data_IF_005154990146
#
_entry.id   IF_005154990146
#
_cell.length_a   1.000
_cell.length_b   1.000
_cell.length_c   1.000
_cell.angle_alpha   90.00
_cell.angle_beta   90.00
_cell.angle_gamma   90.00
#
_symmetry.space_group_name_H-M   'P 1'
#
loop_
_entity.id
_entity.type
_entity.pdbx_description
1 polymer ?
#
# COMPACT_ATOMS: atom_id res chain seq x y z
N UNK A 1 13.92 -3.16 23.68
CA UNK A 1 14.03 -2.55 22.09
C UNK A 1 13.78 -3.65 21.58
N UNK A 2 12.53 -4.11 20.70
CA UNK A 2 11.91 -5.08 20.32
C UNK A 2 12.59 -5.49 18.72
N UNK A 3 13.85 -6.07 19.10
CA UNK A 3 14.47 -6.44 17.65
C UNK A 3 13.28 -7.75 16.31
N UNK A 4 12.57 -7.69 16.76
CA UNK A 4 11.64 -8.80 16.25
C UNK A 4 10.92 -8.38 14.54
N UNK A 5 10.89 -7.08 14.54
CA UNK A 5 10.95 -7.12 12.74
C UNK A 5 11.33 -5.95 12.17
N UNK A 6 12.55 -5.03 12.55
CA UNK A 6 13.01 -4.34 12.05
C UNK A 6 14.15 -5.72 11.14
N UNK A 7 14.75 -6.62 11.42
CA UNK A 7 14.80 -7.55 10.53
C UNK A 7 13.33 -7.86 9.17
N UNK A 8 12.26 -7.51 9.53
CA UNK A 8 11.33 -8.04 8.52
C UNK A 8 11.18 -6.75 7.39
N UNK A 9 11.07 -6.03 8.34
CA UNK A 9 11.43 -4.64 7.46
C UNK A 9 12.26 -4.18 6.40
N UNK A 10 13.66 -4.62 7.25
CA UNK A 10 14.84 -4.04 6.29
C UNK A 10 14.93 -5.49 5.38
N UNK A 11 14.40 -6.41 5.57
CA UNK A 11 15.07 -7.57 4.87
C UNK A 11 13.46 -8.00 3.58
N UNK A 12 12.46 -7.31 3.46
CA UNK A 12 11.07 -8.23 2.71
C UNK A 12 10.27 -6.68 2.84
N UNK A 13 9.48 -6.17 3.17
CA UNK A 13 8.19 -5.52 3.50
C UNK A 13 7.82 -4.34 4.41
N UNK A 14 7.37 -2.82 3.93
CA UNK A 14 7.26 -2.85 4.60
C UNK A 14 5.86 -3.16 5.86
N UNK A 15 5.09 -3.74 5.58
CA UNK A 15 3.76 -4.32 5.77
C UNK A 15 3.78 -5.80 5.91
N UNK A 16 3.56 -6.97 6.64
CA UNK A 16 3.57 -8.41 6.70
C UNK A 16 2.07 -8.66 5.85
N UNK A 17 1.91 -9.48 5.22
CA UNK A 17 0.72 -10.77 4.73
C UNK A 17 0.50 -11.41 5.73
N UNK A 18 -0.87 -11.44 6.21
CA UNK A 18 -1.18 -13.04 7.24
C UNK A 18 -1.96 -13.73 5.68
N UNK A 19 -2.55 -14.78 6.48
CA UNK A 19 -3.55 -15.48 5.66
C UNK A 19 -4.27 -15.08 5.14
N UNK A 20 -4.97 -14.17 5.92
CA UNK A 20 -5.98 -13.34 5.82
C UNK A 20 -6.78 -11.83 4.99
N UNK A 21 -5.10 -11.60 4.62
CA UNK A 21 -4.98 -10.58 3.87
C UNK A 21 -4.83 -10.75 2.30
N UNK A 22 -4.09 -11.87 2.62
CA UNK A 22 -3.42 -12.89 1.61
C UNK A 22 -5.26 -13.49 0.50
N UNK A 23 -5.80 -14.00 1.55
CA UNK A 23 -7.65 -14.76 1.31
C UNK A 23 -8.33 -13.41 0.03
N UNK A 24 -8.00 -12.13 1.28
CA UNK A 24 -8.63 -11.18 0.76
C UNK A 24 -8.32 -10.81 -0.85
N UNK A 25 -7.18 -10.47 -1.07
CA UNK A 25 -6.30 -10.09 -2.06
C UNK A 25 -6.72 -11.09 -3.38
N UNK A 26 -6.48 -12.68 -3.05
CA UNK A 26 -6.90 -13.34 -3.84
C UNK A 26 -8.36 -13.42 -4.45
N UNK A 27 -9.38 -12.83 -3.71
CA UNK A 27 -10.48 -12.37 -3.89
C UNK A 27 -10.99 -11.53 -5.47
N UNK A 28 -9.81 -10.56 -5.35
CA UNK A 28 -9.70 -9.46 -6.43
C UNK A 28 -9.11 -9.69 -7.35
N UNK A 29 -8.28 -10.80 -7.61
CA UNK A 29 -7.87 -10.88 -8.66
C UNK A 29 -8.26 -11.54 -9.78
N UNK A 30 -7.77 -10.75 -11.02
CA UNK A 30 -6.22 -10.34 -11.22
C UNK A 30 -5.70 -9.39 -10.54
N UNK A 31 -4.32 -9.37 -10.26
CA UNK A 31 -3.80 -7.81 -9.52
C UNK A 31 -2.73 -7.32 -10.46
N UNK A 32 -2.62 -6.16 -10.19
CA UNK A 32 -1.27 -5.62 -10.98
C UNK A 32 -0.63 -4.42 -9.22
N UNK A 33 0.26 -4.94 -8.89
CA UNK A 33 0.97 -3.89 -7.68
C UNK A 33 1.89 -2.82 -7.97
N UNK A 34 1.63 -2.31 -7.94
CA UNK A 34 2.54 -0.75 -8.55
C UNK A 34 3.45 -0.18 -7.19
N UNK A 35 4.59 -0.20 -7.17
CA UNK A 35 5.60 0.15 -5.82
C UNK A 35 6.33 -0.77 -5.30
N UNK A 36 6.01 -2.17 -5.59
CA UNK A 36 6.18 -3.22 -5.05
C UNK A 36 7.41 -3.70 -4.60
N UNK A 37 8.35 -2.82 -4.66
CA UNK A 37 9.93 -2.83 -4.47
C UNK A 37 10.54 -4.00 -4.89
N UNK A 38 11.73 -4.77 -5.20
CA UNK A 38 12.77 -5.05 -5.77
C UNK A 38 12.48 -7.31 -5.48
N UNK A 39 12.23 -7.24 -3.99
CA UNK A 39 11.84 -8.25 -3.51
C UNK A 39 10.23 -8.52 -4.03
N UNK A 40 9.34 -7.94 -3.99
CA UNK A 40 8.12 -8.18 -4.72
C UNK A 40 6.93 -9.00 -3.91
N UNK A 41 6.87 -8.52 -2.25
CA UNK A 41 7.17 -10.10 -1.28
C UNK A 41 5.64 -10.45 -1.28
N UNK A 42 4.65 -9.57 -1.32
CA UNK A 42 3.25 -9.51 -1.48
C UNK A 42 2.95 -10.46 -3.14
N UNK A 43 3.52 -10.01 -3.82
CA UNK A 43 3.65 -10.94 -4.83
C UNK A 43 4.03 -12.11 -5.21
N UNK A 44 5.19 -12.45 -4.39
CA UNK A 44 5.80 -13.73 -4.36
C UNK A 44 4.84 -14.66 -3.39
N UNK A 45 4.33 -14.15 -2.52
CA UNK A 45 3.14 -14.54 -1.43
C UNK A 45 1.73 -14.89 -2.15
N UNK A 46 1.62 -14.47 -2.79
CA UNK A 46 0.22 -14.52 -3.84
C UNK A 46 0.18 -15.29 -5.42
N UNK A 47 1.76 -15.21 -6.05
CA UNK A 47 2.07 -16.02 -7.12
C UNK A 47 2.40 -17.72 -6.15
N UNK A 48 2.92 -17.51 -5.16
CA UNK A 48 2.98 -19.30 -4.27
C UNK A 48 1.47 -19.87 -4.40
N UNK A 49 0.23 -18.84 -4.05
CA UNK A 49 -0.55 -19.65 -3.79
C UNK A 49 -2.25 -19.32 -5.38
N UNK A 50 -1.08 -19.30 -6.75
CA UNK A 50 -1.45 -19.72 -7.52
C UNK A 50 -3.03 -18.17 -8.11
N UNK A 51 -2.26 -17.31 -7.14
CA UNK A 51 -3.15 -15.82 -7.91
C UNK A 51 -1.88 -15.16 -8.91
N UNK A 52 -3.12 -14.57 -9.91
CA UNK A 52 -2.39 -13.67 -10.77
C UNK A 52 -2.49 -12.11 -10.65
N UNK A 53 -1.13 -12.46 -10.48
CA UNK A 53 -0.16 -10.92 -9.58
C UNK A 53 0.90 -10.63 -10.60
N UNK A 54 0.90 -9.41 -11.37
CA UNK A 54 1.73 -8.59 -11.89
C UNK A 54 2.61 -7.27 -10.61
N UNK A 55 3.67 -7.09 -10.16
CA UNK A 55 4.62 -6.52 -9.51
C UNK A 55 5.28 -5.36 -10.22
N UNK A 56 4.98 -4.35 -10.56
CA UNK A 56 6.07 -3.33 -10.98
C UNK A 56 6.95 -2.29 -9.65
N UNK A 57 7.59 -1.91 -10.25
CA UNK A 57 8.61 -0.78 -9.04
C UNK A 57 9.14 -0.51 -10.13
N UNK A 58 10.17 0.81 -10.15
CA UNK A 58 11.07 1.87 -10.33
C UNK A 58 12.48 1.22 -10.76
N UNK A 59 12.83 0.39 -9.22
CA UNK A 59 14.07 0.08 -8.97
C UNK A 59 14.02 -1.58 -8.83
N UNK A 60 13.59 -2.12 -9.56
CA UNK A 60 13.71 -3.53 -9.54
C UNK A 60 15.26 -4.25 -9.05
N UNK A 61 16.17 -3.52 -9.68
CA UNK A 61 17.34 -4.19 -8.92
C UNK A 61 18.22 -3.45 -8.02
N UNK A 62 17.48 -2.46 -7.39
CA UNK A 62 18.27 -1.61 -5.73
C UNK A 62 17.39 -1.72 -5.06
N UNK A 63 15.92 -1.94 -4.99
CA UNK A 63 15.46 -2.01 -3.59
C UNK A 63 15.23 -2.94 -2.62
N UNK A 64 15.11 -2.61 -1.63
CA UNK A 64 14.78 -3.24 -0.53
C UNK A 64 16.50 -3.42 0.06
N UNK A 65 17.22 -2.27 0.11
CA UNK A 65 18.78 -2.00 1.13
C UNK A 65 18.26 -1.50 1.77
N UNK A 66 17.72 -1.85 2.71
CA UNK A 66 17.64 -1.34 4.42
C UNK A 66 19.06 -1.85 4.88
N UNK A 67 20.50 -1.36 4.93
CA UNK A 67 21.63 -1.99 5.06
C UNK A 67 22.07 -3.08 4.82
N UNK A 68 22.90 -3.03 3.55
CA UNK A 68 22.91 -4.54 2.97
C UNK A 68 24.51 -3.88 3.66
N UNK A 69 25.45 -4.54 4.87
CA UNK A 69 26.89 -5.13 4.88
C UNK A 69 27.20 -5.60 3.96
N UNK A 70 28.14 -5.43 3.16
CA UNK A 70 28.71 -6.32 1.71
C UNK A 70 29.54 -7.93 2.20
N UNK A 71 28.19 -8.76 2.11
CA UNK A 71 28.58 -10.22 1.91
C UNK A 71 29.89 -10.46 1.57
N UNK A 72 30.81 -10.60 2.44
CA UNK A 72 32.40 -11.05 1.81
C UNK A 72 31.97 -11.99 0.79
N UNK A 73 32.94 -11.83 -0.50
CA UNK A 73 33.14 -12.15 -1.74
C UNK A 73 33.37 -13.92 -0.87
N UNK A 74 32.39 -14.88 -0.87
CA UNK A 74 32.61 -16.06 -1.22
C UNK A 74 34.14 -16.49 -2.49
N UNK A 75 35.27 -16.91 -2.22
CA UNK A 75 36.00 -17.73 -3.09
C UNK A 75 35.55 -18.87 -3.76
N UNK A 76 35.54 -18.71 -5.17
CA UNK A 76 35.29 -19.66 -5.61
C UNK A 76 36.49 -20.54 -5.63
N UNK A 77 36.86 -21.64 -5.01
CA UNK A 77 37.60 -22.50 -5.04
C UNK A 77 37.69 -23.43 -5.99
N UNK A 78 38.26 -22.92 -7.39
CA UNK A 78 38.41 -23.81 -8.48
C UNK A 78 38.43 -25.16 -8.83
N UNK A 79 37.76 -26.14 -8.72
CA UNK A 79 38.12 -28.07 -8.98
C UNK A 79 37.28 -28.63 -10.17
N UNK A 80 37.75 -28.90 -11.48
CA UNK A 80 37.37 -30.61 -12.12
C UNK A 80 36.00 -30.71 -11.99
N UNK A 81 35.40 -30.40 -13.12
CA UNK A 81 34.79 -31.57 -13.83
C UNK A 81 34.10 -32.87 -13.85
N UNK A 82 32.76 -32.34 -14.22
CA UNK A 82 31.23 -33.48 -14.37
C UNK A 82 30.86 -33.01 -15.21
N UNK A 83 30.53 -34.27 -15.81
CA UNK A 83 28.95 -34.28 -16.56
C UNK A 83 28.02 -34.64 -16.55
N UNK A 84 26.98 -33.84 -16.18
CA UNK A 84 25.55 -34.48 -15.30
C UNK A 84 24.58 -33.73 -16.17
N UNK A 85 23.90 -33.99 -16.89
CA UNK A 85 22.55 -33.81 -17.16
C UNK A 85 22.17 -32.69 -16.05
N UNK A 86 21.90 -31.91 -16.05
CA UNK A 86 21.03 -30.69 -15.09
C UNK A 86 19.60 -30.53 -15.60
N UNK A 87 18.24 -31.18 -15.80
CA UNK A 87 17.12 -30.91 -15.76
C UNK A 87 17.35 -29.02 -15.54
N UNK A 88 16.88 -28.48 -16.05
CA UNK A 88 16.88 -26.75 -15.53
C UNK A 88 15.43 -27.15 -14.51
N UNK A 89 16.12 -26.82 -13.68
CA UNK A 89 14.91 -26.52 -12.48
C UNK A 89 13.98 -25.31 -12.75
N UNK A 90 12.77 -25.38 -13.58
CA UNK A 90 11.82 -24.81 -13.63
C UNK A 90 10.87 -24.09 -12.43
N UNK A 91 11.14 -23.83 -12.05
CA UNK A 91 11.08 -23.05 -11.02
C UNK A 91 10.48 -21.61 -11.19
N UNK A 92 10.23 -21.20 -10.83
CA UNK A 92 8.83 -19.87 -11.72
C UNK A 92 9.14 -18.98 -10.73
N UNK A 93 10.22 -18.51 -11.41
CA UNK A 93 11.29 -16.92 -11.03
C UNK A 93 10.23 -16.07 -11.11
N UNK A 94 9.80 -15.97 -10.20
CA UNK A 94 8.54 -14.76 -9.43
C UNK A 94 9.28 -13.42 -9.52
N UNK A 95 9.08 -12.62 -11.05
CA UNK A 95 10.08 -11.37 -11.13
C UNK A 95 9.29 -10.17 -10.66
N UNK A 96 9.57 -9.24 -10.17
CA UNK A 96 9.28 -7.68 -10.14
C UNK A 96 9.85 -6.94 -11.68
N UNK A 97 8.53 -6.37 -12.19
CA UNK A 97 8.92 -6.07 -13.50
C UNK A 97 9.11 -4.23 -12.92
N UNK A 98 10.14 -3.67 -14.23
CA UNK A 98 10.33 -2.41 -14.11
C UNK A 98 9.20 -1.63 -15.18
N UNK A 99 8.82 -0.41 -13.64
CA UNK A 99 7.97 0.61 -14.65
C UNK A 99 7.21 1.02 -13.16
N UNK A 100 7.03 2.20 -13.48
CA UNK A 100 6.00 3.15 -12.46
C UNK A 100 4.23 3.32 -12.49
N UNK A 101 3.65 4.35 -12.25
CA UNK A 101 2.23 4.44 -12.47
C UNK A 101 1.79 4.32 -14.00
N UNK A 102 2.70 4.37 -14.97
CA UNK A 102 2.43 4.22 -16.26
C UNK A 102 1.66 3.28 -16.94
N UNK A 103 2.04 2.55 -15.90
CA UNK A 103 2.17 0.55 -16.66
C UNK A 103 0.55 0.06 -16.39
N UNK A 104 -0.12 0.97 -15.58
CA UNK A 104 -1.76 0.85 -15.65
C UNK A 104 -2.86 1.13 -16.80
N UNK A 105 -1.77 2.33 -17.96
CA UNK A 105 -2.33 2.50 -18.87
C UNK A 105 -2.30 1.24 -19.96
N UNK A 106 -1.75 0.49 -19.52
CA UNK A 106 -0.87 -0.60 -21.04
C UNK A 106 -2.42 -1.68 -20.93
N UNK A 107 -2.58 -2.50 -21.79
CA UNK A 107 -3.35 -3.06 -22.04
C UNK A 107 -3.56 -4.26 -21.29
N UNK A 108 -2.50 -4.61 -21.17
CA UNK A 108 -1.82 -6.19 -20.16
C UNK A 108 -2.35 -5.50 -18.53
N UNK A 109 -2.83 -4.51 -18.12
CA UNK A 109 -2.63 -5.00 -17.12
C UNK A 109 -4.89 -3.44 -17.04
N UNK A 110 -5.16 -3.76 -17.95
CA UNK A 110 -6.51 -3.19 -18.36
C UNK A 110 -7.94 -4.06 -17.29
N UNK A 111 -7.40 -5.17 -17.38
CA UNK A 111 -8.39 -6.08 -16.68
C UNK A 111 -8.65 -6.33 -15.09
N UNK A 112 -6.87 -5.97 -14.72
CA UNK A 112 -6.61 -6.02 -13.08
C UNK A 112 -7.00 -5.30 -12.42
N UNK A 113 -7.25 -5.98 -10.93
CA UNK A 113 -7.30 -4.85 -10.25
C UNK A 113 -6.33 -4.09 -9.18
N UNK A 114 -5.61 -2.45 -8.81
CA UNK A 114 -5.11 -2.17 -8.16
C UNK A 114 -4.69 -2.40 -6.90
N UNK A 115 -3.12 -2.95 -6.67
CA UNK A 115 -3.16 -3.05 -5.44
C UNK A 115 -1.69 -2.28 -5.26
N UNK A 116 -2.08 -0.98 -4.23
CA UNK A 116 -0.73 -0.69 -3.27
C UNK A 116 -0.15 -0.76 -1.82
N UNK A 117 0.75 -0.81 -1.34
CA UNK A 117 1.28 -1.44 -0.51
C UNK A 117 2.38 -0.33 0.15
N UNK A 118 1.72 0.72 0.92
CA UNK A 118 2.79 1.86 1.69
C UNK A 118 3.73 2.77 0.47
N UNK A 119 2.43 2.83 -0.30
CA UNK A 119 2.62 3.68 -2.12
C UNK A 119 2.93 5.37 -1.69
N UNK A 120 3.50 5.85 -0.67
CA UNK A 120 3.81 7.20 -0.49
C UNK A 120 4.74 7.54 0.75
N UNK A 121 5.32 5.95 1.20
CA UNK A 121 6.21 6.56 2.88
C UNK A 121 7.95 6.78 2.48
N UNK A 122 8.27 6.49 1.22
CA UNK A 122 9.16 6.98 0.56
C UNK A 122 9.07 8.40 -0.61
N UNK A 123 9.11 9.19 -0.33
CA UNK A 123 9.78 10.99 -1.10
C UNK A 123 10.11 10.31 -2.66
N UNK A 124 9.62 10.18 -3.61
CA UNK A 124 10.92 9.73 -4.47
C UNK A 124 12.01 10.35 -4.70
N UNK A 125 13.09 10.19 -4.21
CA UNK A 125 14.62 11.16 -3.97
C UNK A 125 14.95 11.84 -5.13
N UNK A 126 14.43 11.19 -6.63
CA UNK A 126 14.60 11.81 -7.95
C UNK A 126 14.14 12.87 -8.00
N UNK A 127 11.98 12.63 -7.95
CA UNK A 127 11.43 14.10 -7.91
C UNK A 127 10.66 14.27 -6.78
N UNK A 128 11.46 14.78 -5.49
CA UNK A 128 10.51 15.34 -4.51
C UNK A 128 9.57 16.13 -4.82
N UNK A 129 9.22 16.84 -6.26
CA UNK A 129 8.03 17.85 -6.69
C UNK A 129 7.21 17.18 -7.28
N UNK A 130 6.97 16.09 -7.73
CA UNK A 130 5.99 14.99 -8.50
C UNK A 130 4.70 14.86 -6.98
N UNK A 131 3.89 14.51 -8.15
CA UNK A 131 3.00 14.41 -7.19
C UNK A 131 3.23 12.84 -6.80
N UNK A 132 2.38 12.18 -5.19
CA UNK A 132 2.74 11.62 -4.56
C UNK A 132 1.97 9.99 -5.65
N UNK A 133 3.09 9.00 -5.40
CA UNK A 133 2.94 7.69 -6.23
C UNK A 133 1.36 7.52 -6.30
N UNK A 134 0.61 7.10 -4.76
CA UNK A 134 -0.37 6.94 -5.00
C UNK A 134 -1.77 7.24 -5.61
N UNK A 135 -1.24 8.97 -5.69
CA UNK A 135 -1.96 9.72 -6.67
C UNK A 135 -1.62 9.51 -8.46
N UNK A 136 -0.77 9.53 -8.60
CA UNK A 136 -0.03 8.76 -9.76
C UNK A 136 -0.96 7.81 -10.43
N UNK A 137 -0.75 6.64 -9.31
CA UNK A 137 -1.69 5.61 -9.75
C UNK A 137 -2.86 5.60 -9.79
N UNK A 138 -4.04 6.83 -8.93
CA UNK A 138 -5.27 6.87 -9.34
C UNK A 138 -5.33 7.58 -10.44
N UNK A 139 -4.43 8.12 -11.02
CA UNK A 139 -5.02 9.27 -12.03
C UNK A 139 -4.35 8.41 -13.55
N UNK A 140 -4.01 7.06 -13.09
CA UNK A 140 -3.85 6.47 -14.36
C UNK A 140 -4.54 4.75 -14.30
N UNK A 141 -5.33 4.96 -13.14
CA UNK A 141 -6.09 3.66 -12.85
C UNK A 141 -8.00 3.50 -13.70
N UNK A 142 -8.00 2.61 -13.98
CA UNK A 142 -9.43 2.85 -14.49
C UNK A 142 -10.45 1.75 -14.10
N UNK A 143 -9.75 0.94 -13.53
CA UNK A 143 -10.99 -0.61 -12.86
C UNK A 143 -11.62 -0.34 -11.68
N UNK A 144 -11.85 -1.39 -11.46
CA UNK A 144 -13.03 -1.48 -10.57
C UNK A 144 -12.89 -1.61 -9.03
N UNK A 145 -11.52 -2.17 -8.72
CA UNK A 145 -11.50 -2.37 -7.27
C UNK A 145 -10.19 -2.01 -6.77
N UNK A 146 -9.82 -1.31 -5.81
CA UNK A 146 -8.28 -0.56 -5.50
C UNK A 146 -8.37 -1.23 -4.14
N UNK A 147 -6.73 -2.07 -3.98
CA UNK A 147 -6.55 -2.68 -2.57
C UNK A 147 -5.57 -1.83 -1.86
N UNK A 148 -5.93 -1.05 -0.99
CA UNK A 148 -4.50 -0.12 -0.26
C UNK A 148 -4.30 -1.36 1.03
N UNK A 149 -2.87 -1.28 1.33
CA UNK A 149 -2.58 -1.48 2.53
C UNK A 149 -1.21 -0.18 3.17
N UNK A 150 -2.01 0.09 4.24
CA UNK A 150 -1.29 0.99 4.82
C UNK A 150 -2.45 1.82 5.87
N UNK A 151 -2.03 3.13 6.57
CA UNK A 151 -3.06 3.73 7.41
C UNK A 151 -3.47 4.90 6.63
N UNK A 152 -5.07 4.66 7.36
CA UNK A 152 -6.01 5.82 6.66
C UNK A 152 -6.23 6.97 7.57
N UNK A 153 -6.74 7.84 7.28
CA UNK A 153 -7.08 9.22 8.43
C UNK A 153 -8.10 8.81 9.62
N UNK A 154 -7.35 9.25 10.42
CA UNK A 154 -7.76 8.75 12.04
C UNK A 154 -7.34 7.14 12.80
N UNK A 155 -6.77 6.31 11.67
CA UNK A 155 -5.87 5.22 11.94
C UNK A 155 -4.98 5.21 12.08
N UNK A 156 -3.82 6.27 11.97
CA UNK A 156 -2.35 6.56 12.20
C UNK A 156 -2.70 7.03 14.16
N UNK A 157 -1.42 6.47 14.76
CA UNK A 157 -1.24 6.83 16.04
C UNK A 157 0.70 7.70 15.90
N UNK A 158 1.02 7.94 14.97
CA UNK A 158 2.45 8.95 14.56
C UNK A 158 2.44 9.96 15.76
N UNK A 159 3.24 9.89 16.44
CA UNK A 159 3.63 10.95 17.27
C UNK A 159 3.60 12.35 16.35
N UNK A 160 3.95 12.82 15.79
CA UNK A 160 3.73 14.12 14.91
C UNK A 160 2.19 14.12 13.92
N UNK A 161 1.57 14.71 14.18
CA UNK A 161 0.20 15.16 14.11
C UNK A 161 0.03 14.64 12.85
N UNK A 162 0.52 13.30 12.19
CA UNK A 162 0.03 12.64 10.62
C UNK A 162 -2.04 12.31 10.74
N UNK A 163 -2.42 13.09 11.01
CA UNK A 163 -3.54 12.25 10.78
C UNK A 163 -4.19 11.53 9.73
N UNK A 164 -3.56 11.23 8.36
CA UNK A 164 -3.52 10.42 7.19
C UNK A 164 -1.99 9.38 7.39
N UNK A 165 -1.33 9.45 8.41
CA UNK A 165 -0.16 8.34 8.37
C UNK A 165 0.84 8.94 8.00
N UNK A 166 1.68 7.77 7.58
CA UNK A 166 2.73 8.06 6.83
C UNK A 166 2.60 7.15 5.23
N UNK A 167 2.16 6.04 5.50
CA UNK A 167 2.12 4.83 4.41
C UNK A 167 1.28 5.76 3.01
N UNK A 168 0.39 6.69 3.16
CA UNK A 168 -0.08 7.08 1.68
C UNK A 168 -0.53 8.70 2.46
N UNK A 169 -0.62 9.23 1.19
CA UNK A 169 -0.56 10.68 1.35
C UNK A 169 -2.01 11.53 1.90
N UNK A 170 -2.51 12.58 2.10
CA UNK A 170 -3.72 13.22 1.97
C UNK A 170 -4.07 12.91 0.59
N UNK A 171 -3.51 13.98 -0.16
CA UNK A 171 -3.93 13.82 -1.84
C UNK A 171 -4.56 12.54 -1.78
N UNK A 172 -3.35 11.51 -1.80
CA UNK A 172 -4.39 10.29 -2.57
C UNK A 172 -5.09 9.71 -1.60
N UNK A 173 -5.52 9.98 -0.44
CA UNK A 173 -6.68 8.96 0.75
C UNK A 173 -7.87 10.08 0.09
N UNK A 174 -7.60 11.33 0.01
CA UNK A 174 -8.59 12.56 -0.11
C UNK A 174 -9.18 11.94 -1.54
N UNK A 175 -8.60 11.39 -3.01
CA UNK A 175 -9.16 10.96 -3.99
C UNK A 175 -9.83 9.77 -4.10
N UNK A 176 -8.89 8.74 -3.52
CA UNK A 176 -9.47 7.54 -2.89
C UNK A 176 -10.81 7.54 -2.60
N UNK A 177 -10.99 8.54 -1.31
CA UNK A 177 -12.53 8.56 -0.75
C UNK A 177 -13.53 9.47 -1.95
N UNK A 178 -13.07 10.22 -2.78
CA UNK A 178 -13.98 10.84 -3.68
C UNK A 178 -13.91 10.09 -4.71
N UNK A 179 -13.35 9.81 -5.26
CA UNK A 179 -14.02 8.26 -6.64
C UNK A 179 -14.35 6.82 -5.99
N UNK A 180 -13.78 6.46 -4.87
CA UNK A 180 -14.27 5.01 -4.30
C UNK A 180 -14.59 4.94 -3.23
N UNK A 181 -15.35 3.73 -2.79
CA UNK A 181 -15.88 3.63 -1.64
C UNK A 181 -15.50 2.69 -0.99
N UNK A 182 -14.65 2.50 0.25
CA UNK A 182 -14.28 1.20 1.18
C UNK A 182 -15.46 0.40 1.39
N UNK A 183 -15.24 -0.57 1.00
CA UNK A 183 -16.08 -2.24 0.53
C UNK A 183 -15.73 -3.14 2.01
N UNK A 184 -14.29 -3.11 2.05
CA UNK A 184 -13.73 -3.91 3.64
C UNK A 184 -12.58 -3.17 3.88
N UNK A 185 -12.45 -3.33 5.22
CA UNK A 185 -11.27 -2.69 5.84
C UNK A 185 -11.18 -4.14 7.01
N UNK A 186 -10.03 -4.36 7.47
CA UNK A 186 -9.30 -5.55 7.69
C UNK A 186 -7.95 -5.04 9.14
N UNK A 187 -8.03 -5.21 9.93
CA UNK A 187 -6.46 -5.22 10.60
C UNK A 187 -5.67 -6.24 10.27
N UNK A 188 -4.06 -5.69 10.01
CA UNK A 188 -3.09 -6.50 10.01
C UNK A 188 -2.13 -6.61 11.14
N UNK A 189 -1.46 -7.79 10.90
CA UNK A 189 -0.47 -7.86 12.34
C UNK A 189 0.37 -6.52 12.36
N UNK A 190 0.16 -6.01 13.38
CA UNK A 190 0.68 -4.50 13.44
C UNK A 190 2.07 -4.66 14.53
N UNK A 191 2.94 -3.64 14.53
CA UNK A 191 3.50 -2.82 15.38
C UNK A 191 2.51 -2.27 16.44
N UNK A 192 2.33 -2.32 17.71
CA UNK A 192 1.97 -1.29 18.83
C UNK A 192 1.95 -0.16 18.50
N UNK A 193 2.45 0.51 17.43
CA UNK A 193 2.85 2.11 16.67
C UNK A 193 2.26 2.70 14.96
N UNK A 194 1.60 1.22 14.48
CA UNK A 194 1.62 1.04 13.23
C UNK A 194 0.24 1.04 12.95
N UNK A 195 -0.69 2.20 12.74
CA UNK A 195 -1.54 1.48 11.79
C UNK A 195 -2.06 0.79 10.71
N UNK A 196 -1.76 -0.43 10.83
CA UNK A 196 -1.61 -1.46 9.43
C UNK A 196 -3.16 -1.50 9.31
N UNK A 197 -3.79 -1.37 8.21
CA UNK A 197 -4.50 -2.19 7.66
C UNK A 197 -4.77 -2.80 6.31
N UNK A 198 -5.78 -3.73 5.95
CA UNK A 198 -5.94 -3.99 4.22
C UNK A 198 -7.14 -3.30 4.20
N UNK A 199 -7.27 -2.36 3.15
CA UNK A 199 -8.73 -2.49 2.64
C UNK A 199 -8.82 -2.04 1.17
N UNK A 200 -10.02 -2.77 1.02
CA UNK A 200 -11.06 -2.88 -0.37
C UNK A 200 -11.66 -1.75 -0.80
N UNK A 201 -11.53 -1.16 -1.41
CA UNK A 201 -12.62 0.22 -2.36
C UNK A 201 -12.84 0.01 -3.62
N UNK A 202 -14.29 0.08 -3.49
CA UNK A 202 -15.01 -0.07 -5.03
C UNK A 202 -15.19 1.21 -5.61
N UNK A 203 -14.97 1.25 -6.95
CA UNK A 203 -14.90 2.51 -7.45
C UNK A 203 -16.50 2.83 -7.46
N UNK A 204 -16.94 4.13 -7.57
CA UNK A 204 -18.15 4.83 -7.18
C UNK A 204 -18.81 4.71 -8.09
N UNK A 205 -20.33 4.28 -8.19
CA UNK A 205 -20.92 4.54 -9.63
C UNK A 205 -22.01 5.88 -9.48
N UNK A 206 -21.93 7.00 -9.92
CA UNK A 206 -22.45 8.53 -9.98
C UNK A 206 -24.14 7.62 -9.99
N UNK A 207 -24.82 7.87 -9.50
CA UNK A 207 -26.50 7.96 -9.79
C UNK A 207 -27.27 9.30 -10.24
N UNK A 208 -27.84 9.17 -11.01
CA UNK A 208 -28.35 10.41 -11.43
C UNK A 208 -29.81 11.01 -10.73
N UNK A 209 -29.93 11.86 -9.84
CA UNK A 209 -31.00 11.66 -9.00
C UNK A 209 -32.02 12.35 -10.02
N UNK A 210 -33.23 12.33 -10.72
CA UNK A 210 -33.87 13.10 -11.41
C UNK A 210 -35.27 14.02 -10.23
N UNK A 211 -34.66 15.41 -9.88
CA UNK A 211 -35.67 16.06 -9.20
C UNK A 211 -36.69 16.41 -10.39
N UNK A 212 -37.67 16.44 -10.08
CA UNK A 212 -38.89 17.05 -10.81
C UNK A 212 -39.16 18.42 -10.61
N UNK A 213 -39.36 19.31 -11.53
CA UNK A 213 -39.05 20.51 -11.46
C UNK A 213 -40.16 21.12 -10.49
N UNK A 214 -39.77 21.63 -8.89
CA UNK A 214 -40.20 22.92 -8.38
C UNK A 214 -39.03 23.66 -8.10
N UNK A 215 -38.99 24.79 -8.64
CA UNK A 215 -38.24 25.89 -8.71
C UNK A 215 -38.65 27.10 -8.04
N UNK A 216 -37.25 27.75 -6.90
CA UNK A 216 -37.15 29.10 -6.49
C UNK A 216 -36.03 28.94 -5.30
N UNK A 217 -34.64 29.58 -5.62
CA UNK A 217 -34.56 30.23 -5.15
C UNK A 217 -34.00 30.76 -3.36
N UNK A 218 -32.70 31.37 -2.83
CA UNK A 218 -31.79 32.29 -3.41
C UNK A 218 -30.27 32.22 -2.56
N UNK A 219 -29.56 33.05 -3.26
CA UNK A 219 -28.22 32.96 -2.69
C UNK A 219 -27.97 33.76 -1.23
N UNK A 220 -26.64 33.94 -0.59
CA UNK A 220 -26.44 34.51 -0.12
C UNK A 220 -25.01 34.85 0.53
N UNK A 221 -23.90 35.85 0.62
CA UNK A 221 -23.25 36.19 0.71
C UNK A 221 -22.61 36.45 2.19
N UNK A 222 -21.23 35.95 2.43
CA UNK A 222 -20.68 36.60 3.73
C UNK A 222 -19.55 36.02 4.11
N UNK A 223 -18.86 37.28 4.51
CA UNK A 223 -17.42 37.28 4.37
C UNK A 223 -16.11 36.45 6.14
N UNK A 224 -15.19 36.25 5.68
CA UNK A 224 -13.42 36.31 6.49
C UNK A 224 -14.08 35.91 8.11
N UNK A 225 -12.62 35.73 8.41
CA UNK A 225 -11.35 35.85 8.59
C UNK A 225 -10.48 35.54 9.46
N UNK A 226 -9.13 35.10 9.67
CA UNK A 226 -7.75 34.65 10.38
C UNK A 226 -6.93 33.85 10.85
N UNK A 227 -5.64 33.97 10.43
CA UNK A 227 -4.51 33.09 10.91
C UNK A 227 -4.40 32.78 12.42
N UNK A 228 -3.48 31.25 12.44
CA UNK A 228 -2.44 31.37 13.43
C UNK A 228 -1.51 30.20 13.27
N UNK A 229 -0.34 31.01 13.50
CA UNK A 229 1.20 30.00 13.37
C UNK A 229 1.26 29.65 14.56
N UNK A 230 2.18 28.52 14.27
CA UNK A 230 2.67 27.46 16.00
C UNK A 230 4.37 27.48 15.57
N UNK A 231 5.44 27.57 16.26
CA UNK A 231 6.65 27.46 15.89
C UNK A 231 6.86 26.10 16.01
N UNK A 232 8.33 25.38 15.85
CA UNK A 232 8.70 24.27 15.90
C UNK A 232 10.59 24.40 17.29
N UNK A 233 10.25 23.58 17.87
CA UNK A 233 10.81 23.16 18.80
C UNK A 233 12.07 21.86 18.20
N UNK A 234 13.05 21.92 17.78
CA UNK A 234 14.27 21.04 18.03
C UNK A 234 14.61 20.39 19.32
N UNK A 235 14.90 19.06 19.62
CA UNK A 235 14.85 18.63 21.10
C UNK A 235 15.16 17.06 21.01
N UNK A 236 16.27 16.29 20.97
CA UNK A 236 16.32 14.92 21.15
C UNK A 236 15.86 13.78 20.69
N UNK A 237 16.86 12.76 21.04
CA UNK A 237 17.08 11.82 19.65
C UNK A 237 16.42 10.44 20.72
N UNK A 238 14.95 10.65 20.87
CA UNK A 238 14.49 9.48 21.78
C UNK A 238 13.33 9.19 21.27
N UNK A 239 12.87 8.58 20.36
CA UNK A 239 11.76 7.97 19.72
C UNK A 239 10.18 7.37 20.50
N UNK A 240 9.34 8.46 20.82
CA UNK A 240 8.87 8.16 21.57
C UNK A 240 7.11 8.40 20.40
N UNK A 241 6.22 7.15 20.86
CA UNK A 241 5.46 7.34 20.37
C UNK A 241 3.87 7.45 21.02
N UNK A 242 2.76 7.77 20.39
CA UNK A 242 1.51 7.54 20.59
C UNK A 242 0.80 6.07 20.82
N UNK A 243 0.06 5.48 21.34
CA UNK A 243 -0.58 4.48 21.79
C UNK A 243 -1.71 4.19 22.32
N UNK A 244 -2.74 3.62 21.59
CA UNK A 244 -4.09 3.19 21.79
C UNK A 244 -4.08 1.77 22.29
N UNK A 245 -4.34 1.85 23.91
CA UNK A 245 -4.87 0.93 24.52
C UNK A 245 -5.46 -0.21 24.01
N UNK A 246 -4.98 -1.78 24.14
CA UNK A 246 -5.96 -2.51 23.13
C UNK A 246 -7.40 -2.52 23.66
N UNK A 247 -8.07 -2.16 24.83
CA UNK A 247 -9.75 -2.32 25.28
C UNK A 247 -9.82 -0.87 24.79
N UNK A 248 -9.47 0.33 24.23
CA UNK A 248 -9.79 1.43 23.35
C UNK A 248 -9.73 1.35 22.33
N UNK A 249 -9.11 0.12 21.58
CA UNK A 249 -8.92 0.10 19.88
C UNK A 249 -10.38 -0.14 18.95
N UNK A 250 -10.79 0.69 18.16
CA UNK A 250 -12.38 0.15 17.63
C UNK A 250 -12.07 -1.10 16.91
N UNK A 251 -13.24 -1.42 16.53
CA UNK A 251 -13.19 -2.85 16.01
C UNK A 251 -12.70 -2.11 14.90
N UNK A 252 -11.80 -2.31 13.75
CA UNK A 252 -10.83 -2.25 12.48
C UNK A 252 -11.69 -3.16 11.60
N UNK A 253 -12.12 -4.47 12.11
CA UNK A 253 -12.94 -5.26 10.94
C UNK A 253 -14.12 -4.75 10.80
N UNK A 254 -14.44 -4.06 9.71
CA UNK A 254 -15.69 -3.76 8.64
C UNK A 254 -16.02 -4.19 7.47
N UNK A 255 -16.49 -4.84 7.35
CA UNK A 255 -16.94 -4.98 5.08
C UNK A 255 -18.49 -4.56 5.17
N UNK A 256 -18.60 -4.59 4.04
CA UNK A 256 -20.19 -4.59 3.53
C UNK A 256 -20.53 -6.03 3.58
N UNK A 257 -22.30 -5.91 3.58
CA UNK A 257 -22.91 -7.66 3.55
C UNK A 257 -22.22 -8.25 2.61
N UNK A 258 -22.25 -8.13 1.63
CA UNK A 258 -21.37 -8.86 0.62
C UNK A 258 -19.83 -9.67 0.62
N UNK A 259 -19.50 -8.81 1.59
CA UNK A 259 -17.83 -9.05 1.26
C UNK A 259 -17.63 -9.62 2.92
N UNK A 260 -18.63 -9.71 4.25
CA UNK A 260 -18.32 -9.90 5.37
C UNK A 260 -17.90 -11.43 5.60
N UNK A 261 -18.10 -12.10 4.90
CA UNK A 261 -17.16 -14.15 4.81
C UNK A 261 -16.03 -13.64 4.73
N UNK A 262 -15.24 -12.60 4.39
CA UNK A 262 -13.99 -12.38 4.00
C UNK A 262 -13.45 -12.09 5.16
N UNK A 263 -14.04 -11.91 6.66
CA UNK A 263 -13.62 -11.87 7.89
C UNK A 263 -13.37 -12.03 8.34
N UNK A 264 -14.18 -13.46 8.34
CA UNK A 264 -14.24 -15.10 9.27
C UNK A 264 -12.87 -15.72 9.26
N UNK A 265 -12.10 -15.66 10.43
CA UNK A 265 -10.64 -16.34 10.26
C UNK A 265 -11.18 -17.97 10.48
#
# INVERSE_FOLDING_TARGET
MCSTGSHTVDAYSWACPDARALNILKRFAPLVEVGCGSNAYWGRCLAERGVDVKCYDVDVEGGGVIDKQPKKKRQRLADGNGHGDGKEDDGDDFKALQGGPEVLLEESNADRNLFLCFPDEDVNPSDPSGPPLGVECLSNYAGPYLIHVGELFGDSVSHDQAPFGRSSSMEFQCELARDFHCVLKAGLPRWPHEGQTISVWKRTEICDIHFGDDSEGEQGEGEEEEEEEEEEEEGENKMSFKHIPEDEVLPQDIAAPSFAHLLTK
#
